data_IF_196627055606
#
_entry.id   IF_196627055606
#
_cell.length_a   1.000
_cell.length_b   1.000
_cell.length_c   1.000
_cell.angle_alpha   90.00
_cell.angle_beta   90.00
_cell.angle_gamma   90.00
#
_symmetry.space_group_name_H-M   'P 1'
#
loop_
_entity.id
_entity.type
_entity.pdbx_description
1 polymer ?
#
# COMPACT_ATOMS: atom_id res chain seq x y z
N UNK A 1 14.27 -62.66 -37.43
CA UNK A 1 12.95 -61.17 -36.79
C UNK A 1 13.47 -61.33 -35.40
N UNK A 2 13.37 -62.23 -34.79
CA UNK A 2 13.21 -62.32 -33.49
C UNK A 2 14.93 -61.55 -32.26
N UNK A 3 16.08 -61.54 -33.17
CA UNK A 3 16.90 -61.14 -32.82
C UNK A 3 16.82 -59.63 -33.18
N UNK A 4 16.43 -58.81 -33.89
CA UNK A 4 15.73 -57.69 -34.05
C UNK A 4 14.79 -57.40 -33.05
N UNK A 5 14.02 -58.16 -33.21
CA UNK A 5 13.13 -57.37 -32.08
C UNK A 5 13.56 -57.52 -30.42
N UNK A 6 14.79 -57.97 -29.96
CA UNK A 6 15.51 -57.44 -29.09
C UNK A 6 14.30 -58.82 -28.33
N UNK A 7 14.14 -59.83 -28.15
CA UNK A 7 13.93 -60.78 -27.76
C UNK A 7 14.48 -62.19 -28.21
N UNK A 8 15.75 -62.32 -27.47
CA UNK A 8 16.74 -63.12 -27.44
C UNK A 8 16.48 -64.59 -26.75
N UNK A 9 16.04 -64.97 -25.79
CA UNK A 9 15.59 -65.91 -25.44
C UNK A 9 14.61 -66.81 -26.42
N UNK A 10 13.83 -66.34 -27.10
CA UNK A 10 12.76 -66.69 -28.52
C UNK A 10 13.71 -66.92 -29.95
N UNK A 11 14.51 -65.87 -29.78
CA UNK A 11 15.76 -66.24 -30.98
C UNK A 11 16.48 -67.63 -30.59
N UNK A 12 16.67 -67.65 -29.42
CA UNK A 12 18.09 -68.85 -29.02
C UNK A 12 17.40 -70.26 -29.18
N UNK A 13 15.78 -70.02 -28.75
CA UNK A 13 15.03 -71.43 -29.20
C UNK A 13 14.80 -71.87 -30.41
N UNK A 14 14.59 -70.69 -31.40
CA UNK A 14 14.30 -70.82 -32.86
C UNK A 14 15.35 -71.06 -33.63
N UNK A 15 16.77 -70.91 -33.45
CA UNK A 15 18.25 -71.06 -33.75
C UNK A 15 18.06 -72.70 -33.20
N UNK A 16 17.83 -72.89 -31.59
CA UNK A 16 18.08 -74.45 -30.91
C UNK A 16 17.11 -75.53 -31.83
N UNK A 17 15.96 -75.01 -32.20
CA UNK A 17 15.30 -75.61 -33.25
C UNK A 17 15.47 -75.80 -34.73
N UNK A 18 16.26 -74.85 -35.21
CA UNK A 18 16.33 -74.66 -36.61
C UNK A 18 17.60 -75.99 -37.11
N UNK A 19 18.56 -75.94 -36.10
CA UNK A 19 19.95 -76.39 -35.84
C UNK A 19 19.22 -78.24 -35.57
N UNK A 20 18.35 -78.76 -34.85
CA UNK A 20 17.63 -80.15 -35.28
C UNK A 20 16.94 -80.46 -36.23
N UNK A 21 16.46 -79.50 -36.73
CA UNK A 21 15.48 -79.92 -38.34
C UNK A 21 16.60 -79.72 -39.33
N UNK A 22 18.03 -79.10 -38.90
CA UNK A 22 18.88 -78.45 -40.37
C UNK A 22 19.79 -79.72 -39.68
N UNK A 23 19.73 -81.13 -40.39
CA UNK A 23 21.18 -81.83 -40.16
C UNK A 23 22.63 -81.25 -41.45
N UNK A 24 23.51 -81.81 -40.80
CA UNK A 24 24.66 -81.79 -40.80
C UNK A 24 25.18 -82.08 -42.77
N UNK A 25 24.36 -81.81 -43.60
CA UNK A 25 24.27 -82.30 -45.17
C UNK A 25 24.53 -81.32 -45.86
N UNK A 26 25.16 -81.63 -47.20
CA UNK A 26 25.86 -81.02 -48.33
C UNK A 26 24.95 -79.90 -48.33
N UNK A 27 23.80 -80.53 -48.78
CA UNK A 27 22.66 -79.84 -49.35
C UNK A 27 22.30 -78.20 -48.27
N UNK A 28 21.82 -78.61 -47.02
CA UNK A 28 21.72 -77.66 -45.92
C UNK A 28 22.87 -77.35 -45.28
N UNK A 29 24.19 -77.19 -45.37
CA UNK A 29 25.35 -76.92 -44.82
C UNK A 29 25.47 -75.02 -44.30
N UNK A 30 24.49 -74.90 -45.14
CA UNK A 30 25.16 -72.98 -45.70
C UNK A 30 24.25 -72.57 -44.18
N UNK A 31 23.07 -73.56 -44.72
CA UNK A 31 21.43 -72.96 -43.26
C UNK A 31 22.03 -73.48 -42.42
N UNK A 32 22.94 -74.34 -42.22
CA UNK A 32 22.89 -75.17 -40.81
C UNK A 32 24.27 -73.97 -40.00
N UNK A 33 25.29 -73.61 -40.76
CA UNK A 33 26.52 -72.81 -40.48
C UNK A 33 25.33 -71.60 -39.86
N UNK A 34 24.68 -71.04 -40.84
CA UNK A 34 24.14 -69.78 -40.67
C UNK A 34 23.54 -69.86 -39.18
N UNK A 35 22.48 -70.80 -39.03
CA UNK A 35 21.87 -71.25 -37.78
C UNK A 35 22.78 -71.79 -36.71
N UNK A 36 23.99 -72.01 -36.66
CA UNK A 36 25.40 -72.04 -35.51
C UNK A 36 25.89 -70.54 -35.38
N UNK A 37 25.96 -70.22 -36.15
CA UNK A 37 26.19 -68.67 -36.12
C UNK A 37 25.14 -67.64 -35.19
N UNK A 38 24.03 -67.51 -35.51
CA UNK A 38 22.82 -67.06 -34.89
C UNK A 38 22.69 -68.23 -33.49
N UNK A 39 23.04 -69.00 -33.72
CA UNK A 39 22.83 -69.92 -32.23
C UNK A 39 23.94 -69.25 -31.16
N UNK A 40 24.87 -69.06 -31.42
CA UNK A 40 25.86 -68.65 -30.89
C UNK A 40 25.66 -66.90 -30.26
N UNK A 41 25.52 -66.01 -31.20
CA UNK A 41 24.79 -64.69 -31.06
C UNK A 41 23.71 -64.49 -30.47
N UNK A 42 22.36 -65.42 -30.10
CA UNK A 42 21.45 -65.05 -29.83
C UNK A 42 21.86 -65.76 -27.56
N UNK A 43 22.47 -66.74 -27.75
CA UNK A 43 23.08 -67.31 -26.77
C UNK A 43 24.17 -66.33 -25.97
N UNK A 44 24.73 -65.79 -26.14
CA UNK A 44 25.65 -64.42 -26.28
C UNK A 44 24.97 -63.22 -25.34
N UNK A 45 23.94 -63.29 -26.13
CA UNK A 45 22.73 -62.13 -25.61
C UNK A 45 22.05 -62.65 -24.75
N UNK A 46 21.80 -64.03 -24.73
CA UNK A 46 20.56 -64.06 -23.90
C UNK A 46 20.89 -64.24 -22.67
N UNK A 47 22.46 -64.45 -22.85
CA UNK A 47 23.44 -64.52 -21.29
C UNK A 47 23.64 -63.26 -20.58
N UNK A 48 23.95 -62.03 -21.58
CA UNK A 48 24.36 -60.44 -21.57
C UNK A 48 23.04 -60.33 -20.57
N UNK A 49 21.96 -60.71 -21.00
CA UNK A 49 20.51 -60.46 -20.36
C UNK A 49 20.34 -60.97 -18.97
N UNK A 50 20.23 -62.26 -18.63
CA UNK A 50 20.68 -63.28 -17.68
C UNK A 50 21.92 -62.32 -16.73
N UNK A 51 23.03 -62.02 -16.92
CA UNK A 51 23.79 -61.70 -16.68
C UNK A 51 23.35 -59.86 -15.95
N UNK A 52 22.55 -58.87 -16.52
CA UNK A 52 21.91 -57.82 -15.80
C UNK A 52 21.07 -58.14 -14.93
N UNK A 53 20.23 -59.48 -15.80
CA UNK A 53 19.26 -59.98 -14.16
C UNK A 53 19.68 -60.34 -13.03
N UNK A 54 20.91 -60.47 -12.82
CA UNK A 54 21.89 -61.20 -11.90
C UNK A 54 21.73 -62.57 -11.35
N UNK A 55 21.23 -63.07 -12.96
CA UNK A 55 21.09 -64.86 -13.02
C UNK A 55 22.18 -65.29 -13.52
N UNK A 56 23.49 -64.92 -12.67
CA UNK A 56 24.96 -65.66 -13.22
C UNK A 56 24.73 -67.17 -13.59
N UNK A 57 24.29 -67.72 -12.56
CA UNK A 57 24.20 -69.28 -12.67
C UNK A 57 23.23 -70.07 -13.91
N UNK A 58 22.29 -68.86 -14.58
CA UNK A 58 21.53 -69.47 -15.78
C UNK A 58 22.14 -68.83 -17.28
N UNK A 59 22.84 -68.01 -17.08
CA UNK A 59 24.11 -67.15 -18.28
C UNK A 59 25.32 -68.24 -18.21
N UNK A 60 25.49 -68.59 -17.25
CA UNK A 60 26.66 -70.03 -17.17
C UNK A 60 26.07 -71.30 -17.95
N UNK A 61 25.02 -71.12 -17.51
CA UNK A 61 24.72 -72.71 -18.10
C UNK A 61 24.08 -72.71 -19.26
N UNK A 62 23.68 -71.22 -19.92
CA UNK A 62 23.65 -71.02 -21.20
C UNK A 62 24.61 -70.81 -22.22
N UNK A 63 25.91 -70.12 -21.73
CA UNK A 63 27.18 -70.27 -22.58
C UNK A 63 27.70 -71.67 -22.84
N UNK A 64 27.58 -72.39 -21.39
CA UNK A 64 28.28 -74.00 -21.66
C UNK A 64 27.51 -74.60 -22.41
N UNK A 65 25.72 -74.53 -22.78
CA UNK A 65 24.77 -75.42 -24.01
C UNK A 65 25.66 -74.68 -24.85
N UNK A 66 26.07 -73.40 -25.20
CA UNK A 66 26.77 -72.43 -26.80
C UNK A 66 27.81 -73.28 -27.03
N UNK A 67 28.59 -73.44 -26.07
CA UNK A 67 29.70 -74.22 -26.28
C UNK A 67 30.28 -75.94 -26.20
N UNK A 68 28.94 -76.43 -26.49
CA UNK A 68 28.61 -77.97 -26.45
C UNK A 68 29.03 -78.46 -27.49
N UNK A 69 29.66 -79.42 -27.60
CA UNK A 69 30.54 -80.28 -28.66
C UNK A 69 29.27 -80.53 -30.01
N UNK A 70 27.87 -80.81 -29.95
CA UNK A 70 26.87 -80.97 -30.89
C UNK A 70 27.04 -78.93 -31.53
N UNK A 71 27.36 -78.25 -31.17
CA UNK A 71 27.18 -76.89 -31.82
C UNK A 71 28.44 -76.13 -31.94
N UNK A 72 29.02 -75.16 -31.45
CA UNK A 72 30.70 -74.44 -31.86
C UNK A 72 31.04 -74.63 -30.49
N UNK A 73 31.44 -75.49 -30.23
CA UNK A 73 32.73 -75.07 -29.02
C UNK A 73 34.00 -74.05 -29.40
N UNK A 74 34.18 -73.48 -30.24
CA UNK A 74 35.07 -72.21 -30.95
C UNK A 74 34.47 -70.92 -30.93
N UNK A 75 33.43 -70.69 -30.36
CA UNK A 75 32.29 -69.89 -30.79
C UNK A 75 32.97 -68.09 -29.43
N UNK A 76 34.09 -67.67 -30.08
CA UNK A 76 34.99 -66.65 -29.04
C UNK A 76 34.19 -66.04 -28.31
N UNK A 77 33.14 -65.33 -28.42
CA UNK A 77 32.70 -64.50 -27.94
C UNK A 77 31.69 -65.40 -26.43
N UNK A 78 30.83 -66.49 -26.81
CA UNK A 78 30.55 -66.66 -25.51
C UNK A 78 32.05 -67.73 -24.85
N UNK A 79 33.34 -68.09 -25.38
CA UNK A 79 34.20 -68.45 -24.21
C UNK A 79 34.91 -66.88 -23.68
N UNK A 80 34.73 -65.70 -23.97
CA UNK A 80 34.95 -64.72 -23.74
C UNK A 80 34.10 -64.22 -22.20
N UNK A 81 32.93 -64.65 -22.58
CA UNK A 81 31.77 -64.38 -21.78
C UNK A 81 32.10 -64.99 -19.88
N UNK A 82 32.37 -66.44 -20.70
CA UNK A 82 31.97 -67.56 -19.55
C UNK A 82 33.47 -67.16 -19.05
N UNK A 83 34.90 -67.44 -19.36
CA UNK A 83 35.69 -66.61 -18.70
C UNK A 83 35.65 -65.17 -17.96
N UNK A 84 34.90 -64.76 -18.08
CA UNK A 84 34.78 -63.60 -17.48
C UNK A 84 33.58 -63.64 -16.40
N UNK A 85 32.83 -64.67 -16.38
CA UNK A 85 32.09 -64.80 -15.10
C UNK A 85 32.49 -65.98 -14.48
N UNK A 86 33.49 -66.64 -14.69
CA UNK A 86 34.98 -67.79 -13.90
C UNK A 86 35.51 -66.99 -12.84
N UNK A 87 36.33 -65.53 -13.64
CA UNK A 87 36.99 -64.59 -13.10
C UNK A 87 36.17 -63.94 -11.72
N UNK A 88 37.06 -64.50 -10.52
CA UNK A 88 36.35 -63.93 -9.13
C UNK A 88 36.95 -62.42 -9.05
N UNK A 89 35.63 -61.69 -8.86
CA UNK A 89 35.46 -60.37 -8.70
C UNK A 89 35.37 -59.54 -9.85
N UNK A 90 35.48 -60.22 -11.00
CA UNK A 90 34.55 -59.35 -12.65
C UNK A 90 33.46 -58.96 -12.49
N UNK A 91 32.31 -59.92 -12.42
CA UNK A 91 30.75 -59.47 -11.77
C UNK A 91 30.87 -60.21 -9.64
N UNK A 92 30.15 -59.12 -9.55
CA UNK A 92 29.59 -59.32 -8.45
C UNK A 92 28.53 -60.57 -8.46
N UNK A 93 29.15 -61.53 -7.68
CA UNK A 93 28.24 -62.53 -7.66
C UNK A 93 26.91 -62.41 -6.43
N UNK A 94 27.26 -61.44 -5.87
CA UNK A 94 26.30 -60.78 -4.33
C UNK A 94 24.69 -60.36 -5.33
N UNK A 95 25.22 -59.41 -6.43
CA UNK A 95 24.39 -58.83 -7.00
C UNK A 95 23.13 -59.91 -7.91
N UNK A 96 22.20 -60.65 -6.88
CA UNK A 96 21.71 -61.21 -7.07
C UNK A 96 20.33 -61.38 -7.95
N UNK A 97 19.38 -61.77 -8.09
CA UNK A 97 17.88 -61.03 -9.15
C UNK A 97 17.33 -60.75 -7.52
N UNK A 98 17.21 -61.29 -6.43
CA UNK A 98 16.69 -60.76 -5.58
C UNK A 98 16.67 -59.48 -4.85
N UNK A 99 18.14 -59.29 -5.18
CA UNK A 99 18.80 -57.70 -4.51
C UNK A 99 18.21 -57.05 -5.98
N UNK A 100 18.28 -57.37 -6.99
CA UNK A 100 17.77 -56.21 -8.14
C UNK A 100 16.14 -55.97 -8.35
N UNK A 101 15.46 -56.62 -7.59
CA UNK A 101 13.94 -56.35 -7.14
C UNK A 101 14.11 -55.47 -6.04
N UNK A 102 15.24 -55.81 -5.10
CA UNK A 102 15.04 -54.75 -3.87
C UNK A 102 15.09 -53.40 -4.84
N UNK A 103 16.45 -53.74 -5.43
CA UNK A 103 16.65 -52.24 -5.72
C UNK A 103 15.26 -51.45 -6.73
N UNK A 104 15.22 -52.14 -7.84
CA UNK A 104 13.96 -51.48 -8.59
C UNK A 104 12.63 -51.12 -7.48
N UNK A 105 12.05 -52.15 -6.36
CA UNK A 105 11.30 -51.38 -5.54
C UNK A 105 11.59 -50.15 -4.69
N UNK A 106 12.82 -49.64 -4.31
CA UNK A 106 13.31 -48.79 -3.77
C UNK A 106 13.57 -47.53 -4.83
N UNK A 107 13.85 -48.14 -5.71
CA UNK A 107 13.43 -46.79 -7.04
C UNK A 107 12.21 -46.31 -7.10
N UNK A 108 11.20 -47.20 -7.33
CA UNK A 108 9.65 -47.40 -7.53
C UNK A 108 9.61 -46.16 -6.02
N UNK A 109 9.80 -46.37 -5.14
CA UNK A 109 9.16 -46.11 -4.12
C UNK A 109 9.77 -44.75 -3.83
N UNK A 110 10.92 -44.47 -4.29
CA UNK A 110 11.46 -43.33 -4.20
C UNK A 110 10.96 -41.95 -4.77
N UNK A 111 11.09 -42.61 -6.48
CA UNK A 111 10.04 -41.21 -7.48
C UNK A 111 8.79 -41.63 -6.76
N UNK A 112 8.17 -42.49 -5.86
CA UNK A 112 6.55 -41.97 -5.71
C UNK A 112 6.75 -41.22 -4.61
N UNK A 113 7.78 -41.10 -3.72
CA UNK A 113 7.93 -40.17 -2.21
C UNK A 113 8.27 -39.03 -3.20
N UNK A 114 9.17 -38.54 -4.16
CA UNK A 114 9.09 -36.99 -4.71
C UNK A 114 8.26 -37.19 -5.59
N UNK A 115 7.55 -37.35 -6.17
CA UNK A 115 6.27 -36.96 -6.59
C UNK A 115 5.03 -36.50 -5.77
N UNK A 116 4.83 -37.45 -4.31
CA UNK A 116 4.28 -36.51 -2.92
C UNK A 116 4.65 -35.28 -2.52
N UNK A 117 5.98 -35.40 -2.73
CA UNK A 117 6.87 -34.13 -1.84
C UNK A 117 6.35 -33.47 -3.10
N UNK A 118 6.47 -33.27 -4.56
CA UNK A 118 6.22 -32.33 -5.39
C UNK A 118 4.70 -31.36 -5.02
N UNK A 119 4.06 -32.63 -5.06
CA UNK A 119 2.08 -32.46 -4.83
C UNK A 119 2.27 -31.90 -3.25
N UNK A 120 2.99 -31.57 -2.46
CA UNK A 120 2.89 -30.88 -1.54
C UNK A 120 2.43 -31.80 -0.33
N UNK A 121 2.15 -32.95 -0.66
CA UNK A 121 1.22 -34.27 0.13
C UNK A 121 2.85 -34.82 0.87
N UNK A 122 3.54 -34.07 1.99
CA UNK A 122 4.61 -34.69 2.68
C UNK A 122 4.25 -35.73 3.62
N UNK A 123 3.53 -35.84 3.68
CA UNK A 123 3.38 -36.96 5.24
C UNK A 123 3.04 -38.39 4.39
N UNK A 124 2.55 -38.49 3.19
CA UNK A 124 2.53 -39.27 2.24
C UNK A 124 3.93 -40.03 1.98
N UNK A 125 4.69 -38.75 1.46
CA UNK A 125 6.02 -38.69 1.12
C UNK A 125 6.77 -39.53 2.25
N UNK A 126 6.66 -38.79 3.54
CA UNK A 126 7.88 -39.49 4.43
C UNK A 126 7.63 -40.90 4.61
N UNK A 127 6.01 -41.59 5.09
CA UNK A 127 5.78 -42.81 4.72
C UNK A 127 6.54 -43.64 3.83
N UNK A 128 6.70 -42.83 2.14
CA UNK A 128 7.19 -43.20 1.69
C UNK A 128 8.20 -43.63 1.91
N UNK A 129 8.91 -42.61 2.09
CA UNK A 129 10.53 -42.75 2.19
C UNK A 129 10.81 -43.71 3.89
N UNK A 130 10.07 -43.92 4.53
CA UNK A 130 10.13 -44.86 5.71
C UNK A 130 10.00 -46.00 5.19
N UNK A 131 9.57 -46.41 4.25
CA UNK A 131 9.12 -48.15 3.63
C UNK A 131 10.60 -47.74 2.53
N UNK A 132 11.42 -47.39 2.26
CA UNK A 132 12.39 -46.98 1.34
C UNK A 132 13.24 -47.48 2.67
N UNK A 133 13.22 -46.93 3.58
CA UNK A 133 14.54 -47.72 4.75
C UNK A 133 14.26 -48.61 5.68
N UNK A 134 12.81 -49.26 5.29
CA UNK A 134 12.57 -50.80 5.58
C UNK A 134 13.33 -51.42 4.95
N UNK A 135 13.14 -51.51 3.88
CA UNK A 135 14.35 -52.13 2.58
C UNK A 135 15.63 -51.80 2.71
N UNK A 136 16.53 -50.62 2.77
CA UNK A 136 17.37 -50.41 2.77
C UNK A 136 17.78 -49.55 4.24
N UNK A 137 18.05 -49.75 5.29
CA UNK A 137 18.19 -49.08 6.27
C UNK A 137 18.99 -47.65 6.66
N UNK A 138 20.26 -47.72 5.30
CA UNK A 138 20.99 -47.03 4.93
C UNK A 138 20.72 -46.38 3.85
N UNK A 139 19.69 -46.01 3.54
CA UNK A 139 19.38 -44.88 1.91
C UNK A 139 19.44 -43.44 2.04
N UNK A 140 20.88 -43.13 1.46
CA UNK A 140 21.39 -41.89 2.36
C UNK A 140 19.86 -41.08 0.97
N UNK A 141 19.39 -41.21 0.22
CA UNK A 141 18.50 -40.61 -0.67
C UNK A 141 16.80 -40.22 0.14
N UNK A 142 16.54 -41.46 0.86
CA UNK A 142 15.78 -41.84 1.71
C UNK A 142 15.34 -40.51 2.75
N UNK A 143 16.95 -40.84 3.45
CA UNK A 143 17.28 -39.58 4.81
C UNK A 143 17.29 -38.12 4.27
N UNK A 144 17.74 -38.16 2.79
CA UNK A 144 17.45 -36.58 2.85
C UNK A 144 16.57 -36.27 2.42
N UNK A 145 15.78 -36.81 1.76
CA UNK A 145 14.10 -37.19 1.91
C UNK A 145 13.23 -36.36 2.83
N UNK A 146 13.64 -37.46 3.48
CA UNK A 146 13.12 -36.51 5.35
C UNK A 146 13.59 -35.41 5.77
N UNK A 147 14.97 -35.20 5.45
CA UNK A 147 15.28 -33.74 6.00
C UNK A 147 14.42 -32.92 5.07
N UNK A 148 14.34 -32.86 4.09
CA UNK A 148 13.72 -31.81 2.67
C UNK A 148 12.83 -31.49 3.05
N UNK A 149 11.50 -32.79 3.77
CA UNK A 149 10.35 -32.45 4.50
C UNK A 149 10.02 -31.97 5.43
N UNK A 150 10.74 -32.01 6.45
CA UNK A 150 10.97 -31.48 7.62
C UNK A 150 11.16 -29.94 7.42
N UNK A 151 12.34 -29.50 6.73
CA UNK A 151 12.65 -28.18 6.40
C UNK A 151 11.22 -27.66 5.78
N UNK A 152 10.61 -28.51 5.04
CA UNK A 152 9.32 -27.39 4.34
C UNK A 152 8.31 -27.38 4.87
N UNK A 153 8.30 -28.28 6.24
CA UNK A 153 7.13 -28.14 7.74
C UNK A 153 7.46 -27.10 8.40
N UNK A 154 8.54 -27.00 8.55
CA UNK A 154 9.94 -25.88 9.27
C UNK A 154 9.58 -24.19 8.83
N UNK A 155 9.67 -24.49 7.38
CA UNK A 155 9.98 -22.71 6.54
C UNK A 155 8.19 -23.09 6.63
N UNK A 156 7.27 -23.59 6.22
CA UNK A 156 5.36 -23.16 6.57
C UNK A 156 5.49 -22.63 7.99
N UNK A 157 5.66 -23.37 8.75
CA UNK A 157 5.29 -22.65 10.48
C UNK A 157 6.17 -21.61 10.65
N UNK A 158 7.00 -21.00 10.21
CA UNK A 158 7.57 -19.54 10.33
C UNK A 158 6.83 -18.70 9.26
N UNK A 159 6.31 -18.84 8.43
CA UNK A 159 5.31 -18.42 6.84
C UNK A 159 3.96 -17.79 8.18
N UNK A 160 3.68 -19.54 8.79
CA UNK A 160 2.36 -19.15 9.55
C UNK A 160 2.46 -18.52 10.40
N UNK A 161 3.61 -18.15 11.56
CA UNK A 161 3.62 -17.55 12.59
C UNK A 161 3.93 -16.26 12.02
N UNK A 162 4.62 -15.45 10.94
CA UNK A 162 4.74 -14.36 10.09
C UNK A 162 3.62 -13.72 9.90
N UNK A 163 2.61 -14.50 9.30
CA UNK A 163 1.53 -13.88 8.68
C UNK A 163 0.46 -13.82 10.46
N UNK A 164 0.35 -14.55 11.19
CA UNK A 164 -0.35 -14.65 12.32
C UNK A 164 -0.02 -12.91 13.24
N UNK A 165 1.35 -13.31 13.20
CA UNK A 165 2.12 -11.97 14.03
C UNK A 165 1.53 -10.69 13.30
N UNK A 166 1.84 -10.35 11.88
CA UNK A 166 1.63 -9.26 10.85
C UNK A 166 -0.04 -9.20 10.74
N UNK A 167 -0.90 -10.42 11.21
CA UNK A 167 -2.07 -9.59 11.36
C UNK A 167 -1.99 -8.71 12.70
N UNK A 168 -1.58 -9.86 13.35
CA UNK A 168 -2.08 -9.12 15.02
C UNK A 168 -1.43 -7.27 14.86
N UNK A 169 -0.57 -7.28 14.36
CA UNK A 169 0.26 -6.03 14.21
C UNK A 169 -0.78 -4.97 13.49
N UNK A 170 -1.09 -5.63 12.78
CA UNK A 170 -2.25 -4.62 11.79
C UNK A 170 -3.92 -4.55 12.57
N UNK A 171 -3.82 -5.18 13.10
CA UNK A 171 -4.98 -4.94 14.10
C UNK A 171 -4.88 -4.06 15.06
N UNK A 172 -3.63 -4.29 16.06
CA UNK A 172 -2.72 -3.00 16.93
C UNK A 172 -3.01 -1.80 15.96
N UNK A 173 -2.07 -1.56 14.99
CA UNK A 173 -2.07 -0.29 14.55
C UNK A 173 -4.05 0.17 13.85
N UNK A 174 -4.61 -0.07 13.33
CA UNK A 174 -5.72 -0.33 13.33
C UNK A 174 -6.86 0.08 14.24
N UNK A 175 -6.35 0.08 15.72
CA UNK A 175 -6.77 0.20 17.27
C UNK A 175 -6.21 1.66 17.12
N UNK A 176 -5.01 2.04 17.12
CA UNK A 176 -4.12 3.17 17.03
C UNK A 176 -4.44 4.02 15.85
N UNK A 177 -5.14 3.78 14.76
CA UNK A 177 -5.46 5.20 13.59
C UNK A 177 -6.89 5.65 14.32
N UNK A 178 -6.50 6.88 14.43
CA UNK A 178 -7.30 7.71 14.50
C UNK A 178 -8.78 7.78 13.31
N UNK A 179 -9.84 7.58 13.60
CA UNK A 179 -10.85 7.79 12.80
C UNK A 179 -10.38 8.74 11.76
N UNK A 180 -10.21 9.17 10.56
CA UNK A 180 -10.31 10.30 10.44
C UNK A 180 -11.39 10.59 10.26
N UNK A 181 -11.21 11.56 10.64
CA UNK A 181 -12.71 12.87 10.61
C UNK A 181 -13.15 12.86 9.59
N UNK A 182 -14.36 12.14 9.11
CA UNK A 182 -15.03 12.33 7.86
C UNK A 182 -15.25 13.62 7.84
N UNK A 183 -14.18 14.60 7.21
CA UNK A 183 -15.62 15.87 6.55
C UNK A 183 -16.96 15.33 6.51
N UNK A 184 -18.16 15.59 6.55
CA UNK A 184 -19.55 15.00 6.41
C UNK A 184 -19.69 15.58 5.23
N UNK A 185 -19.80 15.18 4.00
CA UNK A 185 -20.82 16.00 2.78
C UNK A 185 -20.87 16.97 2.78
N UNK A 186 -19.22 17.83 2.05
CA UNK A 186 -19.39 19.10 2.75
C UNK A 186 -20.39 19.66 2.57
N UNK A 187 -21.17 20.09 3.84
CA UNK A 187 -22.74 20.80 4.08
C UNK A 187 -22.88 21.81 2.96
N UNK A 188 -23.43 21.27 2.09
CA UNK A 188 -23.82 22.27 0.74
C UNK A 188 -24.12 23.51 1.43
N UNK A 189 -22.93 24.61 0.85
CA UNK A 189 -22.84 25.54 1.63
C UNK A 189 -24.27 26.25 1.93
N UNK A 190 -24.87 26.07 2.94
CA UNK A 190 -25.79 26.55 3.19
C UNK A 190 -25.55 28.04 3.24
N UNK A 191 -25.79 28.47 2.17
CA UNK A 191 -25.62 29.89 1.77
C UNK A 191 -26.41 30.85 3.42
N UNK A 192 -25.84 31.25 4.28
CA UNK A 192 -26.77 32.42 5.54
C UNK A 192 -26.70 33.32 4.39
N UNK A 193 -28.23 34.00 4.03
CA UNK A 193 -28.45 34.98 3.25
C UNK A 193 -27.92 36.58 3.67
N UNK A 194 -26.37 36.39 4.36
CA UNK A 194 -25.46 37.54 4.46
C UNK A 194 -25.57 38.70 3.82
N UNK A 195 -25.91 37.98 2.06
CA UNK A 195 -26.15 39.05 1.22
C UNK A 195 -27.77 40.01 1.25
N UNK A 196 -29.07 39.26 2.04
CA UNK A 196 -29.84 40.18 2.43
C UNK A 196 -29.53 41.04 3.26
N UNK A 197 -29.32 41.20 4.39
CA UNK A 197 -28.95 42.35 5.05
C UNK A 197 -27.48 43.45 4.53
N UNK A 198 -26.57 42.52 4.14
CA UNK A 198 -26.14 44.06 3.52
C UNK A 198 -26.54 44.96 2.41
N UNK A 199 -27.80 44.44 1.87
CA UNK A 199 -28.25 44.69 0.90
C UNK A 199 -29.33 45.53 1.58
N UNK A 200 -30.28 45.55 2.80
CA UNK A 200 -30.90 46.46 3.42
C UNK A 200 -30.45 47.37 3.98
N UNK A 201 -29.17 46.96 4.48
CA UNK A 201 -28.27 48.14 5.27
C UNK A 201 -28.24 49.38 4.48
N UNK A 202 -27.85 48.57 2.62
CA UNK A 202 -27.22 49.89 2.17
C UNK A 202 -28.27 50.36 1.45
N UNK A 203 -29.59 50.14 1.34
CA UNK A 203 -30.80 50.58 1.16
C UNK A 203 -31.11 51.27 2.20
N UNK A 204 -30.90 51.62 3.70
CA UNK A 204 -31.54 52.11 4.29
C UNK A 204 -30.35 53.65 4.06
N UNK A 205 -29.40 53.23 4.34
CA UNK A 205 -27.72 54.22 4.31
C UNK A 205 -28.31 55.50 3.11
N UNK A 206 -28.80 54.77 1.70
CA UNK A 206 -29.31 55.57 0.78
C UNK A 206 -30.58 57.00 1.30
N UNK A 207 -31.43 56.05 1.79
CA UNK A 207 -32.52 56.25 2.45
C UNK A 207 -32.35 57.78 3.34
N UNK A 208 -31.26 57.83 4.20
CA UNK A 208 -31.07 58.85 5.24
C UNK A 208 -30.22 59.74 4.00
N UNK A 209 -28.93 59.46 3.45
CA UNK A 209 -28.64 60.48 2.57
C UNK A 209 -29.42 60.77 1.54
N UNK A 210 -30.45 60.95 0.86
CA UNK A 210 -31.66 61.33 -0.22
C UNK A 210 -32.57 62.17 0.02
N UNK A 211 -32.87 61.71 1.53
CA UNK A 211 -34.10 62.63 1.77
C UNK A 211 -33.77 63.79 2.65
N UNK A 212 -33.93 64.88 1.79
CA UNK A 212 -33.86 66.10 2.14
C UNK A 212 -34.59 66.80 2.84
N UNK A 213 -34.46 67.27 3.88
CA UNK A 213 -35.44 68.04 5.16
C UNK A 213 -35.56 69.70 4.96
N UNK A 214 -36.42 70.02 4.34
CA UNK A 214 -36.47 71.39 4.04
C UNK A 214 -36.05 72.36 5.16
N UNK A 215 -36.23 72.10 6.28
CA UNK A 215 -36.54 73.00 6.98
C UNK A 215 -36.87 71.99 8.80
N UNK A 216 -35.49 72.32 9.50
CA UNK A 216 -35.93 71.80 10.63
C UNK A 216 -35.33 72.63 11.79
N UNK A 217 -36.49 72.98 12.81
CA UNK A 217 -36.21 73.57 14.12
C UNK A 217 -36.81 73.51 15.58
N UNK A 218 -35.92 73.26 16.40
CA UNK A 218 -36.25 73.26 17.53
C UNK A 218 -35.99 73.77 18.72
N UNK A 219 -36.91 74.33 19.55
CA UNK A 219 -36.50 75.27 20.82
C UNK A 219 -36.85 74.42 21.58
N UNK A 220 -35.76 73.95 22.91
CA UNK A 220 -36.38 73.06 24.32
C UNK A 220 -36.98 72.15 23.84
N UNK A 221 -36.71 71.06 22.71
CA UNK A 221 -37.27 70.07 22.18
C UNK A 221 -37.11 69.03 22.95
N UNK A 222 -37.71 67.70 23.28
CA UNK A 222 -37.28 66.60 23.90
C UNK A 222 -36.87 65.48 22.75
N UNK A 223 -35.98 64.57 23.07
CA UNK A 223 -35.17 63.87 22.34
C UNK A 223 -36.40 62.72 20.93
N UNK A 224 -37.43 62.78 22.01
CA UNK A 224 -38.83 61.89 21.57
C UNK A 224 -39.37 62.83 20.69
N UNK A 225 -40.44 63.73 20.91
CA UNK A 225 -40.43 64.96 20.09
C UNK A 225 -39.61 64.96 18.72
N UNK A 226 -38.44 65.59 18.72
CA UNK A 226 -37.54 65.48 17.56
C UNK A 226 -37.67 64.59 16.49
N UNK A 227 -37.47 63.15 16.79
CA UNK A 227 -37.41 62.39 16.22
C UNK A 227 -38.52 62.20 15.53
N UNK A 228 -39.67 62.01 16.57
CA UNK A 228 -41.61 62.15 15.67
C UNK A 228 -41.30 62.86 14.84
N UNK A 229 -40.70 64.43 15.26
CA UNK A 229 -40.61 65.50 13.87
C UNK A 229 -40.28 65.09 12.42
N UNK A 230 -38.89 64.42 12.96
CA UNK A 230 -38.17 63.97 11.62
C UNK A 230 -38.87 62.38 10.79
N UNK A 231 -39.31 61.45 11.82
CA UNK A 231 -40.27 60.90 11.25
C UNK A 231 -41.07 61.22 9.97
N UNK A 232 -41.98 62.04 10.59
CA UNK A 232 -42.74 62.57 9.78
C UNK A 232 -42.26 63.02 8.60
N UNK A 233 -41.20 64.39 8.58
CA UNK A 233 -40.68 64.65 7.76
C UNK A 233 -39.89 63.98 6.57
N UNK A 234 -39.51 62.76 7.42
CA UNK A 234 -38.71 61.54 6.44
C UNK A 234 -40.04 61.19 5.68
N UNK A 235 -40.80 60.75 6.02
CA UNK A 235 -42.08 59.75 5.07
C UNK A 235 -42.56 61.03 4.26
N UNK A 236 -42.55 62.11 4.31
CA UNK A 236 -43.52 63.29 3.76
C UNK A 236 -42.16 63.13 2.10
N UNK A 237 -41.01 63.10 2.47
CA UNK A 237 -39.86 63.85 2.02
C UNK A 237 -39.36 62.62 1.15
N UNK A 238 -39.85 61.48 1.21
CA UNK A 238 -39.16 60.09 0.94
C UNK A 238 -39.86 59.95 -0.60
N UNK A 239 -38.82 60.04 -1.70
CA UNK A 239 -39.18 59.91 -2.72
C UNK A 239 -38.56 58.62 -3.64
N UNK A 240 -38.36 58.04 -2.53
CA UNK A 240 -37.68 56.54 -3.21
C UNK A 240 -39.10 55.43 -3.73
N UNK A 241 -39.23 54.63 -4.47
CA UNK A 241 -39.68 54.11 -5.36
C UNK A 241 -40.15 52.89 -5.10
N UNK A 242 -39.34 51.76 -4.06
CA UNK A 242 -39.74 50.58 -3.35
C UNK A 242 -39.44 50.86 -2.06
N UNK A 243 -40.52 50.23 -0.93
CA UNK A 243 -40.65 49.65 0.67
C UNK A 243 -41.48 50.92 0.92
N UNK A 244 -41.47 51.12 2.61
CA UNK A 244 -41.80 51.88 3.19
C UNK A 244 -41.48 52.91 3.18
N UNK A 245 -42.66 54.19 3.48
CA UNK A 245 -41.96 55.30 2.89
C UNK A 245 -41.29 56.32 4.46
N UNK A 246 -40.34 56.54 4.01
CA UNK A 246 -39.10 57.22 5.31
C UNK A 246 -38.29 55.84 5.97
N UNK A 247 -37.96 56.21 7.47
CA UNK A 247 -36.90 55.19 7.92
C UNK A 247 -37.33 54.73 9.27
N UNK A 248 -37.65 53.85 9.88
CA UNK A 248 -37.35 53.59 10.91
C UNK A 248 -36.60 54.43 12.32
N UNK A 249 -36.41 54.81 13.11
CA UNK A 249 -35.96 55.46 13.69
C UNK A 249 -36.32 54.69 15.31
N UNK A 250 -35.20 54.34 16.15
CA UNK A 250 -35.49 54.08 17.15
C UNK A 250 -34.78 53.90 18.78
N UNK A 251 -35.11 55.08 19.49
CA UNK A 251 -34.09 55.41 20.59
C UNK A 251 -33.83 54.66 21.78
N UNK A 252 -32.91 54.08 22.07
CA UNK A 252 -32.23 52.89 23.41
C UNK A 252 -31.88 53.85 24.10
N UNK A 253 -32.05 54.27 25.24
CA UNK A 253 -32.01 55.21 26.28
C UNK A 253 -31.08 54.45 27.39
N UNK A 254 -31.67 52.79 27.63
CA UNK A 254 -31.41 52.04 28.72
C UNK A 254 -30.08 51.00 28.11
N UNK A 255 -28.80 50.23 29.09
CA UNK A 255 -28.01 50.07 28.71
C UNK A 255 -28.58 48.48 28.59
N UNK A 256 -28.80 47.39 27.42
CA UNK A 256 -28.33 46.08 27.81
C UNK A 256 -28.12 45.71 29.08
N UNK A 257 -28.66 44.59 29.79
CA UNK A 257 -28.03 44.26 31.32
C UNK A 257 -28.08 44.33 32.46
N UNK A 258 -29.19 45.54 32.85
CA UNK A 258 -29.58 45.96 34.55
C UNK A 258 -30.88 45.00 34.76
N UNK A 259 -30.85 44.00 35.03
CA UNK A 259 -31.67 43.19 36.16
C UNK A 259 -31.73 43.53 37.22
N UNK A 260 -33.45 44.07 38.14
CA UNK A 260 -33.11 44.79 39.36
C UNK A 260 -32.69 43.71 40.22
N UNK A 261 -32.18 43.99 41.55
CA UNK A 261 -31.77 43.06 42.59
C UNK A 261 -32.90 42.74 43.52
N UNK A 262 -33.21 41.70 42.99
CA UNK A 262 -33.67 40.44 43.29
C UNK A 262 -33.72 40.39 45.14
N UNK A 263 -33.85 40.17 45.87
CA UNK A 263 -33.80 39.90 47.34
C UNK A 263 -33.56 38.21 47.31
N UNK A 264 -32.72 37.85 48.12
CA UNK A 264 -32.62 36.34 48.05
C UNK A 264 -33.35 35.75 49.57
N UNK A 265 -33.89 34.77 49.66
CA UNK A 265 -33.86 33.89 51.15
C UNK A 265 -33.49 32.63 51.13
N UNK A 266 -33.08 32.91 52.42
CA UNK A 266 -32.11 31.83 53.01
C UNK A 266 -33.11 30.13 53.59
N UNK A 267 -32.75 29.80 53.18
CA UNK A 267 -32.67 27.57 54.02
C UNK A 267 -31.84 27.01 53.98
N UNK A 268 -31.69 25.83 54.76
CA UNK A 268 -30.47 25.49 56.13
C UNK A 268 -30.02 24.62 56.17
N UNK A 269 -29.06 24.08 57.34
CA UNK A 269 -28.03 23.35 57.65
C UNK A 269 -28.98 22.04 57.03
N UNK A 270 -27.97 20.48 56.47
CA UNK A 270 -28.06 18.81 56.88
C UNK A 270 -27.43 18.42 58.55
N UNK A 271 -27.93 17.64 59.41
CA UNK A 271 -27.81 17.03 60.38
C UNK A 271 -26.29 16.32 60.36
N UNK A 272 -25.87 15.99 61.42
CA UNK A 272 -24.91 15.37 62.46
C UNK A 272 -25.10 14.03 62.98
N UNK A 273 -24.53 13.09 62.90
CA UNK A 273 -23.92 11.88 63.61
C UNK A 273 -22.80 11.31 63.21
N UNK A 274 -22.03 10.56 64.24
CA UNK A 274 -21.30 10.96 65.35
C UNK A 274 -19.70 9.85 65.43
N UNK A 275 -18.89 9.94 66.58
CA UNK A 275 -18.06 9.61 66.88
C UNK A 275 -16.62 8.98 65.82
N UNK A 276 -15.67 8.98 66.36
CA UNK A 276 -14.48 9.30 67.23
C UNK A 276 -13.63 9.21 67.53
N UNK A 277 -12.46 10.08 68.34
CA UNK A 277 -11.23 9.63 69.04
C UNK A 277 -9.81 11.10 68.34
N UNK A 278 -9.59 11.18 69.97
CA UNK A 278 -8.86 12.64 69.98
C UNK A 278 -7.40 12.75 69.93
N UNK A 279 -7.16 14.11 70.36
CA UNK A 279 -5.90 14.46 70.46
C UNK A 279 -4.69 15.23 69.75
N UNK A 280 -5.18 16.76 70.01
CA UNK A 280 -4.34 18.11 70.07
C UNK A 280 -2.77 17.93 69.14
N UNK A 281 -2.64 19.13 68.15
CA UNK A 281 -2.49 20.27 68.99
C UNK A 281 -2.24 21.29 67.92
N UNK A 282 -2.64 22.73 69.18
CA UNK A 282 -2.44 24.06 68.51
C UNK A 282 -2.47 24.57 66.94
N UNK A 283 -3.11 25.70 67.38
CA UNK A 283 -2.99 26.46 65.65
C UNK A 283 -2.21 27.53 65.23
N UNK A 284 -1.96 28.09 63.95
CA UNK A 284 -0.83 29.30 64.40
C UNK A 284 -2.16 30.51 63.19
N UNK A 285 -2.10 31.13 63.28
CA UNK A 285 -3.47 32.57 62.95
C UNK A 285 -2.20 33.46 62.27
N UNK A 286 -2.81 34.10 60.98
CA UNK A 286 -2.44 35.53 60.75
C UNK A 286 -3.30 35.64 59.24
N UNK A 287 -3.62 37.14 59.44
CA UNK A 287 -5.09 37.78 58.52
C UNK A 287 -5.37 38.08 57.39
N UNK A 288 -7.12 39.09 57.29
CA UNK A 288 -7.35 38.91 56.00
C UNK A 288 -6.59 40.51 55.62
N UNK A 289 -6.69 41.13 54.48
CA UNK A 289 -6.43 42.66 54.29
C UNK A 289 -7.98 42.78 53.67
N UNK A 290 -8.23 44.28 53.30
CA UNK A 290 -9.62 44.28 52.94
C UNK A 290 -9.80 44.79 51.63
N UNK A 291 -10.58 44.78 51.00
CA UNK A 291 -11.44 45.14 49.73
C UNK A 291 -11.41 47.05 49.54
N UNK A 292 -11.20 47.49 48.28
CA UNK A 292 -10.98 48.68 47.72
C UNK A 292 -12.68 49.26 46.81
N UNK A 293 -12.75 50.20 47.46
CA UNK A 293 -13.53 50.81 46.48
C UNK A 293 -13.86 51.02 45.74
N UNK A 294 -15.12 51.64 44.92
CA UNK A 294 -15.87 51.21 43.46
C UNK A 294 -16.18 52.90 43.16
N UNK A 295 -16.14 53.41 41.84
CA UNK A 295 -16.18 55.11 41.83
C UNK A 295 -17.98 55.72 41.28
N UNK A 296 -18.25 56.53 41.03
CA UNK A 296 -19.84 56.77 40.67
C UNK A 296 -20.12 56.92 39.22
N UNK A 297 -21.42 56.87 39.15
CA UNK A 297 -22.65 56.69 38.09
C UNK A 297 -23.27 58.22 37.45
N UNK A 298 -23.04 58.52 36.03
CA UNK A 298 -23.03 59.39 35.24
C UNK A 298 -24.72 59.33 35.24
N UNK A 299 -25.28 60.38 35.14
CA UNK A 299 -26.64 60.56 34.93
C UNK A 299 -27.46 59.92 33.01
N UNK A 300 -28.72 59.80 33.33
CA UNK A 300 -29.14 58.61 32.09
C UNK A 300 -29.62 59.56 31.12
N UNK A 301 -29.51 59.31 29.72
CA UNK A 301 -29.93 60.30 28.52
C UNK A 301 -31.28 60.44 27.77
N UNK A 302 -31.88 60.50 28.97
CA UNK A 302 -33.63 60.07 28.36
C UNK A 302 -34.24 61.87 28.47
N UNK A 303 -33.34 62.61 29.45
CA UNK A 303 -33.64 64.27 29.60
C UNK A 303 -33.18 64.80 28.76
N UNK A 304 -32.36 64.81 27.76
CA UNK A 304 -31.95 65.69 26.97
C UNK A 304 -32.92 66.48 25.94
N UNK A 305 -32.45 68.14 26.23
CA UNK A 305 -32.72 69.01 25.46
C UNK A 305 -32.04 69.63 23.96
N UNK A 306 -33.20 69.77 23.34
CA UNK A 306 -32.41 69.84 21.92
C UNK A 306 -32.44 70.91 21.27
N UNK A 307 -31.94 72.06 20.88
CA UNK A 307 -31.86 73.05 20.48
C UNK A 307 -31.07 73.52 19.14
N UNK A 308 -31.96 73.32 18.11
CA UNK A 308 -31.02 73.28 16.15
C UNK A 308 -31.90 74.23 15.43
N UNK A 309 -31.27 74.61 14.82
CA UNK A 309 -31.94 75.01 13.71
C UNK A 309 -31.06 74.65 12.15
N UNK A 310 -31.74 74.02 11.39
CA UNK A 310 -31.20 73.35 10.51
C UNK A 310 -32.03 73.42 8.81
N UNK A 311 -31.44 74.01 7.81
CA UNK A 311 -32.32 73.89 6.79
C UNK A 311 -31.66 73.23 5.22
N UNK A 312 -32.24 72.46 4.73
CA UNK A 312 -31.97 71.58 3.95
C UNK A 312 -31.27 70.45 3.77
N UNK A 313 -31.49 69.54 4.62
CA UNK A 313 -30.15 69.01 5.23
C UNK A 313 -30.79 67.44 5.45
N UNK A 314 -30.13 66.25 4.83
CA UNK A 314 -30.19 65.20 4.99
C UNK A 314 -30.69 64.65 6.07
N UNK A 315 -31.95 63.47 6.16
CA UNK A 315 -32.27 62.74 7.40
C UNK A 315 -30.87 62.40 8.63
N UNK A 316 -30.03 61.66 7.57
CA UNK A 316 -28.67 61.07 8.60
C UNK A 316 -27.69 62.27 9.47
N UNK A 317 -27.90 63.11 8.39
CA UNK A 317 -27.30 64.26 9.43
C UNK A 317 -27.73 65.10 10.31
N UNK A 318 -29.23 65.30 10.02
CA UNK A 318 -29.82 65.54 11.13
C UNK A 318 -30.16 64.91 12.03
N UNK A 319 -30.36 63.87 12.06
CA UNK A 319 -30.43 62.64 13.05
C UNK A 319 -28.73 62.74 13.91
N UNK A 320 -27.71 62.47 13.44
CA UNK A 320 -26.47 63.13 14.09
C UNK A 320 -26.33 64.14 14.64
N UNK A 321 -26.79 64.87 14.09
CA UNK A 321 -26.60 66.33 14.79
C UNK A 321 -27.54 66.44 16.19
N UNK A 322 -28.78 65.91 16.35
CA UNK A 322 -29.86 65.57 17.36
C UNK A 322 -28.88 64.66 18.28
N UNK A 323 -28.42 63.44 17.57
CA UNK A 323 -27.60 62.23 18.22
C UNK A 323 -26.83 62.98 19.40
N UNK A 324 -25.76 63.64 18.44
CA UNK A 324 -24.72 64.63 19.22
C UNK A 324 -25.00 65.33 20.74
N UNK A 325 -26.15 66.19 20.06
CA UNK A 325 -26.84 66.69 21.45
C UNK A 325 -27.07 65.97 22.86
N UNK A 326 -27.67 64.92 22.07
CA UNK A 326 -28.46 64.26 23.33
C UNK A 326 -27.34 62.87 23.76
N UNK A 327 -25.62 63.44 22.94
CA UNK A 327 -25.50 62.26 23.82
C UNK A 327 -25.25 60.68 23.56
N UNK A 328 -25.96 60.34 22.46
CA UNK A 328 -25.85 59.09 21.46
C UNK A 328 -25.82 59.21 20.15
N UNK A 329 -25.20 57.76 19.65
CA UNK A 329 -24.51 57.71 18.20
C UNK A 329 -25.76 57.37 17.37
N UNK A 330 -25.23 57.00 16.24
CA UNK A 330 -26.49 56.37 14.99
C UNK A 330 -26.31 55.38 14.67
N UNK A 331 -26.52 53.98 14.82
CA UNK A 331 -26.63 52.78 14.08
C UNK A 331 -27.25 52.79 13.06
N UNK A 332 -26.89 52.07 12.14
CA UNK A 332 -27.84 51.59 10.77
C UNK A 332 -27.80 50.22 10.84
N UNK A 333 -29.24 49.29 11.46
CA UNK A 333 -29.73 48.45 11.18
C UNK A 333 -30.36 48.00 9.70
N UNK A 334 -30.15 46.61 9.51
CA UNK A 334 -31.10 46.56 7.98
C UNK A 334 -32.40 46.64 7.90
N UNK A 335 -33.13 47.47 8.93
CA UNK A 335 -34.32 47.81 9.00
C UNK A 335 -34.72 48.96 9.71
N UNK A 336 -33.76 48.86 10.84
CA UNK A 336 -34.08 50.80 11.24
C UNK A 336 -33.01 51.23 11.67
N UNK A 337 -32.72 52.47 12.25
CA UNK A 337 -31.73 53.35 12.43
C UNK A 337 -32.04 53.10 14.30
N UNK A 338 -30.59 52.85 14.41
CA UNK A 338 -31.25 52.94 16.27
C UNK A 338 -29.87 54.28 16.56
N UNK A 339 -30.41 54.74 18.04
CA UNK A 339 -30.01 56.09 18.80
C UNK A 339 -29.32 54.84 19.80
N UNK A 340 -28.18 55.17 20.02
CA UNK A 340 -27.73 53.96 21.24
C UNK A 340 -26.50 55.22 22.15
N UNK A 341 -26.88 54.79 23.48
CA UNK A 341 -25.97 55.92 24.39
C UNK A 341 -24.25 55.41 23.74
N UNK A 342 -23.46 56.58 23.91
CA UNK A 342 -21.97 56.41 23.48
C UNK A 342 -21.44 55.72 24.06
N UNK A 343 -21.54 55.57 25.42
CA UNK A 343 -20.59 54.64 26.34
C UNK A 343 -21.29 52.80 26.01
N UNK A 344 -22.14 52.48 25.01
CA UNK A 344 -21.60 51.21 24.38
C UNK A 344 -21.04 50.75 23.27
N UNK A 345 -20.02 49.74 23.90
CA UNK A 345 -19.20 49.27 22.63
C UNK A 345 -19.84 48.79 21.00
N UNK A 346 -19.45 49.29 20.15
CA UNK A 346 -20.22 48.65 18.96
C UNK A 346 -19.76 47.27 18.79
N UNK A 347 -20.67 46.40 18.49
CA UNK A 347 -20.26 44.55 18.26
C UNK A 347 -19.86 44.26 17.06
N UNK A 348 -19.42 45.93 16.33
CA UNK A 348 -18.80 45.11 14.90
C UNK A 348 -17.57 45.16 14.20
N UNK A 349 -17.01 43.84 14.65
CA UNK A 349 -16.12 42.90 14.41
C UNK A 349 -15.44 43.53 12.81
N UNK A 350 -14.88 44.74 12.93
CA UNK A 350 -13.88 44.64 11.66
C UNK A 350 -13.00 44.27 11.15
N UNK A 351 -12.58 43.06 10.17
CA UNK A 351 -11.76 42.60 9.62
C UNK A 351 -10.92 43.29 8.88
N UNK A 352 -9.56 43.51 9.31
CA UNK A 352 -8.95 44.47 8.83
C UNK A 352 -7.67 43.78 8.08
N UNK A 353 -7.42 43.71 6.62
CA UNK A 353 -6.59 42.57 6.61
C UNK A 353 -5.41 43.19 5.84
N UNK A 354 -3.87 42.77 6.49
CA UNK A 354 -2.92 43.46 6.01
C UNK A 354 -2.39 42.44 4.97
N UNK A 355 -2.12 42.95 3.77
CA UNK A 355 -0.81 41.95 3.03
C UNK A 355 0.66 42.52 3.65
N UNK A 356 0.89 41.36 4.02
CA UNK A 356 2.49 41.44 4.46
C UNK A 356 3.67 40.65 3.59
N UNK A 357 4.66 41.06 3.84
CA UNK A 357 5.87 40.39 3.14
C UNK A 357 6.23 39.04 3.18
N UNK A 358 6.51 38.10 2.81
CA UNK A 358 6.89 37.00 3.02
C UNK A 358 8.03 36.62 4.51
N UNK A 359 8.92 37.99 4.72
CA UNK A 359 9.70 37.74 5.95
C UNK A 359 8.92 38.41 6.68
N UNK A 360 7.85 38.58 7.07
CA UNK A 360 7.39 39.71 8.15
C UNK A 360 7.16 38.66 9.25
N UNK A 361 7.37 37.51 9.65
CA UNK A 361 7.77 36.62 10.69
C UNK A 361 9.10 36.41 11.18
N UNK A 362 10.11 36.89 10.18
CA UNK A 362 11.65 36.50 10.51
C UNK A 362 12.32 35.66 9.76
N UNK A 363 12.31 35.59 8.40
CA UNK A 363 13.10 34.44 8.03
C UNK A 363 12.38 33.59 7.11
N UNK A 364 13.05 32.69 6.50
CA UNK A 364 12.56 31.70 5.66
C UNK A 364 12.07 30.11 6.61
N UNK A 365 10.76 29.87 6.54
CA UNK A 365 10.28 29.03 7.58
C UNK A 365 10.89 27.78 6.60
N UNK A 366 12.14 27.33 6.92
CA UNK A 366 12.33 25.89 6.52
C UNK A 366 11.84 24.66 7.14
N UNK A 367 10.91 24.10 7.59
CA UNK A 367 10.22 22.89 7.90
C UNK A 367 11.27 21.96 8.29
N UNK A 368 12.52 22.24 6.96
CA UNK A 368 13.71 20.75 7.23
C UNK A 368 13.98 21.12 8.52
N UNK A 369 14.91 22.00 9.19
CA UNK A 369 15.73 22.31 9.97
C UNK A 369 15.69 22.18 11.31
N UNK A 370 13.86 22.11 11.60
CA UNK A 370 13.53 21.44 12.90
C UNK A 370 13.30 19.82 13.17
N UNK A 371 13.07 19.29 12.06
CA UNK A 371 13.42 17.74 12.15
C UNK A 371 14.47 17.22 12.26
N UNK A 372 15.94 17.19 11.98
CA UNK A 372 17.02 16.74 12.02
C UNK A 372 17.98 16.91 12.82
N UNK A 373 17.21 17.73 14.11
CA UNK A 373 17.95 17.76 16.02
C UNK A 373 17.65 17.19 16.53
N UNK A 374 16.97 16.05 16.11
CA UNK A 374 16.24 15.23 17.09
C UNK A 374 16.34 13.38 17.10
N UNK A 375 17.26 13.42 15.90
CA UNK A 375 17.14 12.10 16.11
C UNK A 375 18.82 11.68 15.12
N UNK A 376 19.80 12.02 16.16
CA UNK A 376 21.42 11.71 15.67
C UNK A 376 22.15 11.70 17.04
N UNK A 377 22.01 10.70 18.01
CA UNK A 377 22.73 10.71 19.04
C UNK A 377 23.69 8.81 18.58
N UNK A 378 24.85 9.06 17.62
CA UNK A 378 25.59 7.79 17.85
C UNK A 378 26.57 7.97 16.21
N UNK A 379 28.28 8.37 16.64
CA UNK A 379 29.36 8.81 15.58
C UNK A 379 29.82 7.67 14.59
N UNK A 380 29.61 7.89 13.04
CA UNK A 380 30.16 7.70 12.32
C UNK A 380 31.05 8.53 11.32
N UNK A 381 31.95 7.99 10.90
CA UNK A 381 33.24 8.78 10.68
C UNK A 381 33.18 8.56 8.85
N UNK A 382 33.45 10.04 7.96
CA UNK A 382 33.99 10.18 6.66
C UNK A 382 33.01 9.45 5.48
N UNK A 383 32.56 10.79 4.81
CA UNK A 383 32.49 10.87 3.33
C UNK A 383 32.10 12.00 2.56
N UNK A 384 32.92 12.55 1.77
CA UNK A 384 32.65 13.77 0.67
C UNK A 384 31.71 13.30 -0.33
N UNK A 385 30.46 14.45 -0.10
CA UNK A 385 29.56 14.32 -1.65
C UNK A 385 29.63 16.03 -1.99
N UNK A 386 29.61 15.70 -3.19
CA UNK A 386 29.42 16.11 -4.69
C UNK A 386 28.22 17.06 -4.87
N UNK A 387 28.75 18.40 -4.99
CA UNK A 387 27.56 19.30 -5.28
C UNK A 387 26.46 19.12 -6.29
N UNK A 388 25.18 18.73 -5.93
CA UNK A 388 24.47 19.11 -7.24
C UNK A 388 23.34 20.43 -7.05
N UNK A 389 23.98 20.87 -8.24
CA UNK A 389 22.83 22.34 -8.87
C UNK A 389 21.54 22.27 -8.33
N UNK A 390 20.23 23.13 -7.45
CA UNK A 390 19.32 23.80 -7.39
C UNK A 390 18.44 23.34 -8.91
N UNK A 391 17.43 22.99 -9.50
CA UNK A 391 16.49 23.61 -10.47
C UNK A 391 15.61 24.63 -10.57
N UNK A 392 15.87 25.44 -10.99
CA UNK A 392 14.72 26.66 -10.47
C UNK A 392 13.27 26.01 -11.98
N UNK A 393 12.15 26.39 -11.39
CA UNK A 393 10.81 26.27 -11.77
C UNK A 393 10.46 27.12 -13.21
N UNK A 394 10.37 26.32 -14.38
CA UNK A 394 10.24 27.33 -15.92
C UNK A 394 8.66 26.97 -15.87
N UNK A 395 8.21 27.72 -16.17
CA UNK A 395 6.03 28.29 -16.08
C UNK A 395 6.03 27.16 -17.62
N UNK A 396 4.89 26.45 -16.63
CA UNK A 396 3.89 25.66 -18.44
C UNK A 396 3.31 26.49 -19.01
N UNK A 397 3.41 26.75 -19.91
CA UNK A 397 2.23 26.59 -21.37
C UNK A 397 2.17 25.83 -22.08
N UNK A 398 0.71 25.27 -21.90
CA UNK A 398 0.12 24.45 -22.61
C UNK A 398 0.10 24.41 -24.40
N UNK A 399 0.88 23.15 -24.64
CA UNK A 399 0.61 23.02 -26.24
C UNK A 399 -0.04 21.65 -26.64
N UNK A 400 -1.35 21.11 -26.70
CA UNK A 400 -1.44 19.94 -27.70
C UNK A 400 -0.70 19.44 -28.48
N UNK A 401 -0.22 18.05 -28.29
CA UNK A 401 -0.62 17.51 -29.28
C UNK A 401 -0.44 16.07 -29.23
N UNK A 402 -1.70 15.03 -29.53
CA UNK A 402 -1.97 14.09 -30.28
C UNK A 402 -0.87 12.67 -30.00
N UNK A 403 -2.22 11.58 -29.31
CA UNK A 403 -2.64 10.62 -29.13
C UNK A 403 -2.19 9.41 -30.19
N UNK A 404 -0.86 8.99 -30.20
CA UNK A 404 -1.12 7.50 -31.21
C UNK A 404 -0.01 6.36 -30.32
N UNK A 405 -1.49 5.44 -30.45
CA UNK A 405 -1.30 3.91 -29.39
C UNK A 405 -0.54 3.21 -30.54
N UNK A 406 0.61 2.76 -29.95
CA UNK A 406 0.90 1.27 -30.71
C UNK A 406 1.72 0.46 -29.56
N UNK A 407 1.51 -0.84 -29.27
CA UNK A 407 1.69 -1.92 -28.62
C UNK A 407 2.79 -2.50 -29.13
N UNK A 408 4.07 -3.04 -27.86
CA UNK A 408 4.89 -3.92 -28.34
C UNK A 408 4.56 -5.39 -28.67
N UNK A 409 5.75 -6.75 -28.95
CA UNK A 409 5.49 -7.70 -28.91
C UNK A 409 5.51 -8.36 -30.46
N UNK A 410 5.73 -8.56 -31.35
CA UNK A 410 6.75 -9.92 -31.16
C UNK A 410 8.14 -9.58 -32.11
N UNK A 411 9.25 -10.30 -32.05
CA UNK A 411 9.27 -11.24 -32.90
C UNK A 411 10.89 -10.78 -33.57
N UNK A 412 11.89 -11.08 -33.58
CA UNK A 412 13.52 -11.48 -34.17
C UNK A 412 13.95 -10.50 -35.34
N UNK A 413 15.80 -11.03 -34.78
CA UNK A 413 16.48 -11.00 -35.69
C UNK A 413 17.11 -10.19 -37.09
N UNK A 414 18.42 -8.98 -36.99
CA UNK A 414 19.04 -9.08 -38.12
C UNK A 414 19.67 -8.03 -38.50
N UNK A 415 20.48 -7.78 -38.58
CA UNK A 415 21.75 -6.62 -39.18
C UNK A 415 21.93 -5.21 -39.00
N UNK A 416 23.32 -5.06 -38.51
CA UNK A 416 24.40 -4.38 -38.76
C UNK A 416 24.37 -2.84 -39.30
N UNK A 417 24.91 -2.42 -38.82
CA UNK A 417 25.09 -0.84 -39.57
C UNK A 417 26.36 0.06 -38.67
N UNK A 418 28.07 -0.47 -39.46
CA UNK A 418 29.08 0.20 -38.78
C UNK A 418 28.75 2.53 -38.37
N UNK A 419 30.21 2.21 -37.15
CA UNK A 419 30.68 3.24 -37.41
C UNK A 419 31.83 3.16 -36.52
N UNK A 420 32.83 4.05 -36.79
CA UNK A 420 34.21 3.66 -36.64
C UNK A 420 34.69 3.74 -35.03
N UNK A 421 35.72 3.07 -34.63
CA UNK A 421 37.19 3.93 -34.45
C UNK A 421 38.49 2.97 -33.43
N UNK A 422 39.47 2.53 -34.80
CA UNK A 422 41.06 2.71 -33.45
C UNK A 422 41.50 1.24 -32.90
N UNK A 423 42.14 0.74 -33.79
CA UNK A 423 43.70 0.56 -32.51
C UNK A 423 44.18 -0.40 -32.48
N UNK A 424 44.97 -1.36 -33.40
CA UNK A 424 45.93 -2.32 -32.86
C UNK A 424 46.14 -3.39 -33.15
N UNK A 425 46.47 -4.09 -34.51
CA UNK A 425 47.31 -5.17 -34.41
C UNK A 425 47.65 -6.77 -33.95
N UNK A 426 47.65 -7.65 -35.10
CA UNK A 426 48.59 -8.77 -35.13
C UNK A 426 47.48 -10.31 -34.42
N UNK A 427 47.32 -11.15 -35.36
CA UNK A 427 48.50 -11.53 -36.81
C UNK A 427 48.00 -13.14 -36.51
N UNK A 428 47.96 -13.75 -37.84
CA UNK A 428 48.57 -14.82 -38.22
C UNK A 428 47.29 -15.72 -38.45
N UNK A 429 47.16 -16.32 -40.31
CA UNK A 429 47.14 -17.47 -40.88
C UNK A 429 45.80 -18.55 -41.05
N UNK A 430 45.30 -18.14 -42.26
CA UNK A 430 45.33 -18.85 -43.74
C UNK A 430 45.27 -19.84 -43.51
N UNK A 431 43.46 -20.57 -43.94
CA UNK A 431 43.23 -21.03 -45.20
C UNK A 431 43.16 -22.54 -44.69
N UNK A 432 42.03 -23.11 -45.09
CA UNK A 432 41.78 -24.25 -46.01
C UNK A 432 40.18 -24.92 -46.06
N UNK A 433 39.52 -24.38 -46.84
CA UNK A 433 38.71 -25.08 -47.96
C UNK A 433 38.21 -26.59 -47.49
N UNK A 434 37.14 -26.74 -47.62
CA UNK A 434 36.22 -27.42 -48.74
C UNK A 434 34.71 -27.29 -49.03
N UNK A 435 33.93 -27.09 -50.04
CA UNK A 435 32.43 -27.33 -49.77
C UNK A 435 32.25 -28.05 -51.41
N UNK A 436 31.83 -28.68 -51.81
CA UNK A 436 30.65 -29.12 -52.67
C UNK A 436 29.27 -29.75 -52.38
N UNK A 437 28.49 -29.58 -52.76
CA UNK A 437 27.86 -28.67 -54.35
C UNK A 437 26.52 -28.65 -54.58
N UNK A 438 25.95 -27.92 -55.08
CA UNK A 438 24.42 -27.90 -55.13
C UNK A 438 24.09 -27.96 -56.66
N UNK A 439 24.33 -28.13 -57.94
CA UNK A 439 23.68 -27.92 -58.85
C UNK A 439 22.05 -28.49 -59.18
N UNK A 440 21.35 -28.12 -59.11
CA UNK A 440 20.81 -27.30 -61.23
C UNK A 440 19.93 -26.66 -61.43
N UNK A 441 19.81 -25.75 -62.14
CA UNK A 441 18.45 -24.93 -62.73
C UNK A 441 17.32 -25.60 -63.84
N UNK A 442 16.65 -25.80 -63.70
CA UNK A 442 15.39 -26.15 -64.66
C UNK A 442 14.02 -26.17 -64.38
#
# INVERSE_FOLDING_TARGET
AAMQARNYTLAHDEFRIALNSLPDAVTSAKAHDEALAGFCESGVKVAEQNIAEGKFAEAESVLREVLADRYDPNCRPALELLAHLQQPGYFNKTMGPTFIEKVEEVKQLLADADGYYDSGRYDLAFKKYEQVLAIDPYNTAARRGEEKIDNAKYRYGEDAYNETRGRQLSDVQKGWQQPLRQYGPTARETFNPISKNLSDTARINNKLNTIIIPRVEFQDASIREAIDFLRQQAAANDTSPEGEKGVNIVVRSRRLGEISPSVAPAVPLPPSAAAGSPGAETPVATPARPAAEAPPVVAAPENARITISLNQIPLGEALRYIANQAALKVKVEPHAVLLIPLTEQSEELVTKTYRVPPEFFGGPLDVGFYLSQSLSGGPAQGQTGTQVATPVSSKITEKEQYVAATSDVYTAAGQVQQTAAGGYVSGQQSRRTETPGGTGTA
#
